data_IF_605663154157
#
_entry.id   IF_605663154157
#
_cell.length_a   1.000
_cell.length_b   1.000
_cell.length_c   1.000
_cell.angle_alpha   90.00
_cell.angle_beta   90.00
_cell.angle_gamma   90.00
#
_symmetry.space_group_name_H-M   'P 1'
#
loop_
_entity.id
_entity.type
_entity.pdbx_description
1 polymer ?
#
# COMPACT_ATOMS: atom_id res chain seq x y z
N UNK A 1 5.82 -40.31 -43.03
CA UNK A 1 6.68 -40.07 -41.66
C UNK A 1 7.69 -38.70 -41.49
N UNK A 2 7.04 -38.11 -40.37
CA UNK A 2 8.14 -36.65 -40.23
C UNK A 2 7.06 -36.78 -38.74
N UNK A 3 8.47 -37.02 -37.77
CA UNK A 3 7.79 -36.49 -36.68
C UNK A 3 8.44 -35.31 -36.37
N UNK A 4 7.73 -33.94 -35.89
CA UNK A 4 8.32 -33.09 -35.48
C UNK A 4 8.58 -33.09 -34.08
N UNK A 5 9.76 -32.65 -33.71
CA UNK A 5 10.58 -32.55 -32.26
C UNK A 5 9.48 -31.58 -31.76
N UNK A 6 9.13 -31.71 -30.89
CA UNK A 6 8.78 -30.38 -29.73
C UNK A 6 9.79 -30.23 -28.79
N UNK A 7 10.31 -28.71 -29.10
CA UNK A 7 11.09 -27.65 -28.17
C UNK A 7 10.89 -28.12 -26.74
N UNK A 8 11.38 -28.42 -26.24
CA UNK A 8 11.75 -28.39 -24.68
C UNK A 8 11.49 -26.58 -24.15
N UNK A 9 10.81 -25.87 -24.01
CA UNK A 9 11.02 -24.96 -23.36
C UNK A 9 11.54 -24.84 -21.56
N UNK A 10 12.08 -24.46 -21.32
CA UNK A 10 12.90 -24.71 -20.05
C UNK A 10 11.72 -23.61 -19.17
N UNK A 11 11.74 -24.34 -17.43
CA UNK A 11 10.96 -23.77 -16.86
C UNK A 11 11.74 -22.68 -16.00
N UNK A 12 11.60 -21.44 -16.81
CA UNK A 12 12.20 -19.87 -16.22
C UNK A 12 11.41 -19.78 -15.45
N UNK A 13 9.83 -19.60 -15.75
CA UNK A 13 9.00 -19.23 -15.14
C UNK A 13 8.56 -19.21 -13.85
N UNK A 14 8.50 -20.72 -13.52
CA UNK A 14 7.65 -21.08 -12.22
C UNK A 14 8.53 -20.56 -11.09
N UNK A 15 9.62 -20.50 -11.42
CA UNK A 15 10.62 -19.97 -9.96
C UNK A 15 10.09 -18.68 -9.82
N UNK A 16 9.28 -17.42 -10.83
CA UNK A 16 9.10 -16.40 -10.28
C UNK A 16 7.88 -16.30 -9.29
N UNK A 17 6.75 -17.10 -9.62
CA UNK A 17 5.34 -17.56 -9.24
C UNK A 17 5.69 -17.96 -7.84
N UNK A 18 6.51 -18.46 -7.41
CA UNK A 18 6.55 -19.26 -5.83
C UNK A 18 7.64 -18.03 -4.86
N UNK A 19 8.01 -17.30 -5.35
CA UNK A 19 8.21 -16.02 -4.64
C UNK A 19 7.49 -14.50 -5.18
N UNK A 20 6.70 -13.98 -6.12
CA UNK A 20 5.96 -13.35 -6.24
C UNK A 20 4.79 -13.63 -5.39
N UNK A 21 3.90 -14.46 -5.07
CA UNK A 21 3.18 -14.49 -4.00
C UNK A 21 3.51 -14.36 -2.77
N UNK A 22 4.59 -14.52 -1.78
CA UNK A 22 4.85 -13.93 -0.41
C UNK A 22 4.75 -12.57 -0.59
N UNK A 23 5.74 -12.31 -1.49
CA UNK A 23 6.18 -10.67 -1.31
C UNK A 23 4.99 -9.48 -1.60
N UNK A 24 4.07 -9.62 -2.64
CA UNK A 24 2.79 -9.19 -2.64
C UNK A 24 2.16 -9.35 -1.07
N UNK A 25 1.99 -10.38 -0.48
CA UNK A 25 1.40 -10.14 0.80
C UNK A 25 2.32 -9.41 1.80
N UNK A 26 3.44 -9.25 2.25
CA UNK A 26 4.40 -8.39 2.77
C UNK A 26 4.12 -7.21 2.74
N UNK A 27 3.93 -7.01 1.10
CA UNK A 27 4.36 -5.64 0.37
C UNK A 27 2.81 -5.01 1.41
N UNK A 28 1.58 -6.03 0.90
CA UNK A 28 0.39 -5.09 1.22
C UNK A 28 0.71 -4.96 3.01
N UNK A 29 0.82 -6.06 3.79
CA UNK A 29 1.06 -5.84 5.09
C UNK A 29 1.65 -4.74 5.29
N UNK A 30 2.88 -4.39 5.04
CA UNK A 30 3.65 -2.81 5.28
C UNK A 30 2.82 -2.31 4.80
N UNK A 31 1.88 -1.81 3.54
CA UNK A 31 1.53 -0.97 3.66
C UNK A 31 -0.09 -0.17 4.80
N UNK A 32 -0.35 -1.61 5.28
CA UNK A 32 -1.55 -1.50 6.32
C UNK A 32 -0.49 -0.67 7.61
N UNK A 33 0.59 -1.45 7.78
CA UNK A 33 1.39 -1.46 9.07
C UNK A 33 2.21 -0.24 8.88
N UNK A 34 2.75 0.51 8.26
CA UNK A 34 3.89 1.39 7.77
C UNK A 34 2.48 2.92 7.08
N UNK A 35 1.09 2.71 7.42
CA UNK A 35 0.30 3.88 7.56
C UNK A 35 0.29 4.64 6.33
N UNK A 36 0.52 3.99 5.15
CA UNK A 36 0.08 4.27 3.61
C UNK A 36 -1.39 4.15 3.60
N UNK A 37 -2.33 3.95 4.67
CA UNK A 37 -3.46 3.71 4.13
C UNK A 37 -4.31 4.57 5.33
N UNK A 38 -3.63 5.68 5.83
CA UNK A 38 -3.99 7.06 6.89
C UNK A 38 -5.12 7.59 6.15
N UNK A 39 -4.79 7.77 4.76
CA UNK A 39 -5.37 8.47 4.21
C UNK A 39 -6.82 7.84 3.55
N UNK A 40 -6.87 6.52 3.67
CA UNK A 40 -7.72 5.73 3.49
C UNK A 40 -8.94 5.77 4.71
N UNK A 41 -8.38 5.66 5.88
CA UNK A 41 -8.69 5.70 7.03
C UNK A 41 -9.01 7.06 7.71
N UNK A 42 -8.64 8.24 6.97
CA UNK A 42 -9.12 9.29 7.48
C UNK A 42 -10.79 9.53 6.52
N UNK A 43 -10.35 8.83 4.87
CA UNK A 43 -11.70 8.87 4.75
C UNK A 43 -13.05 7.95 4.47
N UNK A 44 -12.49 7.08 5.40
CA UNK A 44 -13.57 6.25 5.87
C UNK A 44 -14.31 7.04 7.02
N UNK A 45 -13.30 7.51 7.95
CA UNK A 45 -13.99 8.03 9.17
C UNK A 45 -14.33 9.50 8.66
N UNK A 46 -14.34 10.07 7.72
CA UNK A 46 -14.32 11.65 7.21
C UNK A 46 -16.40 11.19 6.76
N UNK A 47 -16.06 10.02 5.79
CA UNK A 47 -17.33 9.74 5.68
C UNK A 47 -18.59 9.02 6.73
N UNK A 48 -17.82 8.41 7.63
CA UNK A 48 -19.04 7.91 8.43
C UNK A 48 -19.57 9.20 9.37
N UNK A 49 -18.17 10.60 9.22
CA UNK A 49 -18.79 11.44 10.55
C UNK A 49 -20.21 12.18 9.37
N UNK A 50 -19.82 12.89 8.28
CA UNK A 50 -20.17 13.55 7.10
C UNK A 50 -21.09 12.97 6.81
N UNK A 51 -21.69 11.42 6.15
CA UNK A 51 -21.96 10.75 5.17
C UNK A 51 -21.53 10.82 3.74
N UNK A 52 -20.46 11.81 3.30
CA UNK A 52 -20.42 12.17 1.99
C UNK A 52 -19.04 12.30 1.68
N UNK A 53 -17.68 12.31 0.68
CA UNK A 53 -16.05 12.17 0.61
C UNK A 53 -16.16 13.81 -0.24
N UNK A 54 -17.45 14.34 -0.65
CA UNK A 54 -17.22 15.51 -1.38
C UNK A 54 -16.65 16.71 -0.54
N UNK A 55 -16.52 16.73 0.61
CA UNK A 55 -15.59 17.49 1.64
C UNK A 55 -14.50 17.26 1.89
N UNK A 56 -13.94 16.43 1.71
CA UNK A 56 -12.84 15.38 2.41
C UNK A 56 -11.44 16.89 1.70
N UNK A 57 -10.93 16.73 2.41
CA UNK A 57 -9.32 16.95 2.52
C UNK A 57 -8.41 15.83 1.18
N UNK A 58 -7.82 16.62 -0.05
CA UNK A 58 -7.10 15.74 -0.49
C UNK A 58 -5.56 15.34 -0.23
N UNK A 59 -5.23 14.03 -0.71
CA UNK A 59 -4.33 13.28 -0.25
C UNK A 59 -3.26 13.79 0.15
N UNK A 60 -2.77 15.22 -0.85
CA UNK A 60 -1.49 15.75 -0.75
C UNK A 60 -1.44 16.85 0.92
N UNK A 61 -2.61 17.17 0.78
CA UNK A 61 -2.86 18.56 2.23
C UNK A 61 -3.16 17.52 2.97
N UNK A 62 -3.31 16.86 3.32
CA UNK A 62 -3.55 15.35 3.84
C UNK A 62 -2.64 15.03 5.05
N UNK A 63 -1.54 14.63 4.14
CA UNK A 63 -0.06 14.20 4.51
C UNK A 63 0.61 15.83 4.52
N UNK A 64 0.66 17.01 4.30
CA UNK A 64 1.19 18.20 4.92
C UNK A 64 0.64 18.21 6.22
N UNK A 65 -0.59 18.24 6.37
CA UNK A 65 -1.68 18.77 7.44
C UNK A 65 -0.57 17.54 9.07
N UNK A 66 -0.49 16.13 8.93
CA UNK A 66 -0.06 15.28 9.33
C UNK A 66 1.40 15.55 9.65
N UNK A 67 2.13 15.79 8.78
CA UNK A 67 3.35 16.26 9.11
C UNK A 67 3.81 17.59 9.58
N UNK A 68 3.08 18.65 9.71
CA UNK A 68 2.63 19.89 10.26
C UNK A 68 2.54 19.53 11.56
N UNK A 69 1.45 18.60 11.75
CA UNK A 69 1.09 18.32 12.91
C UNK A 69 2.11 17.42 14.15
N UNK A 70 2.96 16.80 13.38
CA UNK A 70 4.06 16.27 13.89
C UNK A 70 5.13 16.79 14.28
N UNK A 71 5.31 18.36 13.29
CA UNK A 71 6.34 19.37 13.59
C UNK A 71 6.13 19.46 14.69
N UNK A 72 4.79 20.48 14.83
CA UNK A 72 4.31 21.04 15.64
C UNK A 72 4.15 20.81 17.16
N UNK A 73 4.04 19.29 17.14
CA UNK A 73 3.69 18.73 18.27
C UNK A 73 4.55 17.70 18.71
N UNK A 74 6.05 17.65 18.39
CA UNK A 74 6.85 16.87 18.90
C UNK A 74 6.54 16.20 20.24
N UNK A 75 6.13 14.86 19.86
CA UNK A 75 5.80 14.26 21.33
C UNK A 75 7.20 13.33 21.78
N UNK A 76 8.03 13.81 21.86
CA UNK A 76 9.09 13.76 22.05
C UNK A 76 9.38 14.09 23.64
N UNK A 77 9.23 13.57 24.47
CA UNK A 77 9.16 14.10 26.11
C UNK A 77 10.57 14.18 26.55
N UNK A 78 11.74 14.76 25.74
CA UNK A 78 12.54 15.17 26.41
C UNK A 78 13.20 15.56 27.54
N UNK A 79 12.38 15.16 28.70
CA UNK A 79 12.63 15.06 30.41
C UNK A 79 12.27 13.86 30.77
#
# INVERSE_FOLDING_TARGET
MSTSTSGTATPASTVVHRIAAPFRAVHWYLKEVMGENAYLHYLESFERRHGTRDGAMGEREFWRDLTDEQDRNPKVRCC
#
